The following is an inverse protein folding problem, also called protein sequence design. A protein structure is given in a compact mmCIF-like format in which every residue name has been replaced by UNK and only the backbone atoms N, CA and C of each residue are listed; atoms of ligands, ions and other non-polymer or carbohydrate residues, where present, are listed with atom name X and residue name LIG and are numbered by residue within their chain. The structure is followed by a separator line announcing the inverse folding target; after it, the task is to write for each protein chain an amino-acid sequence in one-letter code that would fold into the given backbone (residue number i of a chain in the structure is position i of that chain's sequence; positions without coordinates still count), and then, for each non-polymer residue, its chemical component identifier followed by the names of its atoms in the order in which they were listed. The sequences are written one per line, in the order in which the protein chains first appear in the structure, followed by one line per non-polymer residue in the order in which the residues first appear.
data_IF_749329418662
#
_entry.id   IF_749329418662
#
_cell.length_a   1.000
_cell.length_b   1.000
_cell.length_c   1.000
_cell.angle_alpha   90.00
_cell.angle_beta   90.00
_cell.angle_gamma   90.00
#
_symmetry.space_group_name_H-M   'P 1'
#
loop_
_entity.id
_entity.type
_entity.pdbx_description
1 polymer ?
#
# COMPACT_ATOMS: atom_id res chain seq x y z
N UNK A 1 -23.16 3.53 -39.81
CA UNK A 1 -22.29 2.60 -38.53
C UNK A 1 -21.80 3.53 -38.05
N UNK A 2 -22.48 4.57 -37.07
CA UNK A 2 -21.25 5.39 -36.26
C UNK A 2 -20.24 4.68 -35.20
N UNK A 3 -18.94 4.00 -36.19
CA UNK A 3 -17.60 3.44 -34.86
C UNK A 3 -18.22 3.76 -33.99
N UNK A 4 -18.60 2.70 -32.80
CA UNK A 4 -18.28 3.32 -31.68
C UNK A 4 -16.42 3.40 -31.25
N UNK A 5 -17.08 4.95 -30.50
CA UNK A 5 -15.54 6.12 -30.27
C UNK A 5 -14.95 5.23 -28.93
N UNK A 6 -13.89 4.91 -29.26
CA UNK A 6 -13.04 4.30 -28.22
C UNK A 6 -13.86 5.00 -26.95
N UNK A 7 -14.20 4.78 -26.40
CA UNK A 7 -14.40 5.26 -24.77
C UNK A 7 -13.44 4.72 -23.92
N UNK A 8 -12.54 6.18 -23.31
CA UNK A 8 -11.57 5.60 -22.34
C UNK A 8 -12.06 5.94 -21.25
N UNK A 9 -12.29 4.60 -20.45
CA UNK A 9 -12.85 5.11 -19.08
C UNK A 9 -11.30 5.64 -18.48
N UNK A 10 -11.55 6.46 -17.57
CA UNK A 10 -10.85 6.49 -16.18
C UNK A 10 -11.25 7.05 -14.90
N UNK A 11 -10.40 6.42 -14.22
CA UNK A 11 -11.05 6.10 -12.33
C UNK A 11 -9.97 6.72 -11.94
N UNK A 12 -10.71 7.26 -10.55
CA UNK A 12 -9.31 7.82 -9.93
C UNK A 12 -9.67 7.49 -8.54
N UNK A 13 -8.66 6.95 -7.63
CA UNK A 13 -9.39 6.28 -6.21
C UNK A 13 -8.32 7.43 -5.68
N UNK A 14 -8.96 7.90 -4.28
CA UNK A 14 -8.19 9.20 -3.50
C UNK A 14 -8.81 8.86 -2.20
N UNK A 15 -7.41 8.97 -1.15
CA UNK A 15 -8.19 8.73 0.38
C UNK A 15 -6.98 9.14 1.09
N UNK A 16 -6.97 8.69 2.30
CA UNK A 16 -5.94 8.38 3.35
C UNK A 16 -5.63 7.07 3.50
N UNK A 17 -4.03 6.59 3.78
CA UNK A 17 -3.77 5.58 4.56
C UNK A 17 -3.56 5.82 5.69
N UNK A 18 -4.05 5.15 6.81
CA UNK A 18 -3.70 5.09 8.79
C UNK A 18 -3.27 3.58 8.73
N UNK A 19 -2.27 3.71 9.32
CA UNK A 19 -1.74 2.00 9.53
C UNK A 19 -2.08 1.78 10.76
N UNK A 20 -2.55 0.40 11.18
CA UNK A 20 -2.83 0.31 12.78
C UNK A 20 -1.47 -0.05 13.66
N UNK A 21 -0.23 -0.18 13.02
CA UNK A 21 1.09 -0.20 13.47
C UNK A 21 2.21 0.21 12.65
N UNK A 22 3.31 0.41 13.50
CA UNK A 22 4.41 1.42 12.32
C UNK A 22 4.96 0.07 11.90
N UNK A 23 5.46 -0.20 10.92
CA UNK A 23 5.34 -1.40 10.12
C UNK A 23 6.43 -0.89 8.81
N UNK A 24 6.58 -2.46 7.63
CA UNK A 24 6.93 -1.49 6.45
C UNK A 24 5.79 -2.41 5.58
N UNK A 25 5.48 -2.14 4.55
CA UNK A 25 4.58 -2.05 3.79
C UNK A 25 4.86 -1.96 2.13
N UNK A 26 4.33 -3.57 1.55
CA UNK A 26 4.49 -2.82 0.48
C UNK A 26 2.99 -3.23 -0.63
N UNK A 27 2.81 -1.85 -1.43
CA UNK A 27 1.68 -2.03 -2.36
C UNK A 27 1.84 -2.48 -3.47
N UNK A 28 0.48 -3.28 -3.86
CA UNK A 28 0.80 -4.25 -5.39
C UNK A 28 -0.79 -3.14 -6.28
N UNK A 29 -0.32 -2.90 -7.13
CA UNK A 29 -0.98 -2.63 -7.98
C UNK A 29 -1.48 -3.15 -9.14
N UNK A 30 -3.43 -3.36 -9.23
CA UNK A 30 -3.56 -4.55 -9.88
C UNK A 30 -4.57 -3.93 -11.01
N UNK A 31 -3.92 -3.48 -12.14
CA UNK A 31 -4.64 -2.89 -13.04
C UNK A 31 -4.69 -3.75 -14.88
N UNK A 32 -5.36 -3.76 -15.69
CA UNK A 32 -5.73 -3.99 -16.87
C UNK A 32 -5.10 -3.41 -18.09
N UNK A 33 -5.39 -2.04 -17.32
CA UNK A 33 -4.81 -0.38 -18.17
C UNK A 33 -3.73 0.14 -18.13
N UNK A 34 -4.23 1.22 -18.72
CA UNK A 34 -2.69 2.21 -17.85
C UNK A 34 -2.68 2.64 -16.33
N UNK A 35 -2.24 2.59 -15.43
CA UNK A 35 -2.28 2.97 -14.40
C UNK A 35 -0.99 3.57 -13.57
N UNK A 36 -1.25 4.40 -12.42
CA UNK A 36 -0.34 4.73 -11.71
C UNK A 36 -0.47 4.79 -10.14
N UNK A 37 0.19 4.50 -9.08
CA UNK A 37 -0.12 4.65 -7.90
C UNK A 37 1.01 5.52 -7.50
N UNK A 38 0.50 6.79 -6.32
CA UNK A 38 1.08 7.41 -5.72
C UNK A 38 0.53 7.29 -4.18
N UNK A 39 1.63 7.94 -3.04
CA UNK A 39 1.43 7.66 -1.77
C UNK A 39 2.48 9.25 -1.48
N UNK A 40 1.97 10.05 -0.22
CA UNK A 40 2.51 10.94 -0.13
C UNK A 40 3.69 10.14 1.12
N UNK A 41 4.43 11.57 1.23
CA UNK A 41 5.50 10.98 1.96
C UNK A 41 5.28 11.00 3.59
N UNK A 42 4.33 11.98 3.78
CA UNK A 42 3.84 12.18 5.66
C UNK A 42 2.32 13.40 5.00
N UNK A 43 1.78 13.51 6.11
CA UNK A 43 0.25 13.69 6.19
C UNK A 43 -0.10 15.02 5.15
N UNK A 44 0.86 15.17 4.38
CA UNK A 44 0.42 16.90 2.74
C UNK A 44 0.69 15.90 1.84
N UNK A 45 -0.73 16.02 1.26
CA UNK A 45 -0.89 15.35 -0.13
C UNK A 45 0.19 15.90 -1.21
N UNK A 46 0.65 16.71 -1.20
CA UNK A 46 1.38 17.91 -2.32
C UNK A 46 2.62 16.80 -2.39
N UNK A 47 3.14 16.05 -1.18
CA UNK A 47 4.11 15.81 -0.61
C UNK A 47 4.22 13.95 -1.65
N UNK A 48 3.04 13.71 -2.52
CA UNK A 48 3.23 12.49 -3.39
C UNK A 48 3.90 12.04 -4.33
N UNK A 49 4.65 10.47 -4.09
CA UNK A 49 5.51 9.80 -5.24
C UNK A 49 4.80 8.71 -5.61
N UNK A 50 5.63 8.65 -6.93
CA UNK A 50 4.89 7.31 -7.48
C UNK A 50 5.43 6.26 -7.05
N UNK A 51 4.80 5.23 -6.74
CA UNK A 51 4.77 3.86 -5.63
C UNK A 51 5.18 2.73 -6.92
N UNK A 52 3.63 2.90 -7.69
CA UNK A 52 3.87 1.33 -8.48
C UNK A 52 3.16 2.10 -9.70
N UNK A 53 3.28 1.79 -10.91
CA UNK A 53 2.73 1.79 -12.61
C UNK A 53 2.82 0.45 -12.90
N UNK A 54 1.06 0.71 -13.93
CA UNK A 54 0.96 -0.97 -15.20
C UNK A 54 2.79 -1.60 -15.03
N UNK A 55 3.87 -0.51 -15.50
CA UNK A 55 4.40 -1.71 -15.67
C UNK A 55 5.54 -2.05 -14.78
N UNK A 56 5.60 -1.03 -13.60
CA UNK A 56 6.27 -2.27 -12.41
C UNK A 56 5.21 -2.25 -11.22
N UNK A 57 4.25 -2.91 -11.17
CA UNK A 57 3.03 -3.14 -9.96
C UNK A 57 3.53 -3.26 -8.88
N UNK A 58 4.43 -3.02 -8.07
CA UNK A 58 4.54 -3.50 -6.94
C UNK A 58 5.47 -2.27 -6.62
N UNK A 59 5.40 -1.77 -5.30
CA UNK A 59 6.35 -0.68 -4.33
C UNK A 59 7.38 -1.06 -3.97
N UNK A 60 8.01 -0.20 -3.99
CA UNK A 60 9.35 -1.53 -2.86
C UNK A 60 8.57 -0.86 -1.43
N UNK A 61 9.63 -1.58 -0.37
CA UNK A 61 9.21 -1.61 0.66
C UNK A 61 8.81 -0.25 1.09
N UNK A 62 7.91 0.38 2.51
CA UNK A 62 7.40 1.53 2.09
C UNK A 62 7.47 1.61 4.40
N UNK A 63 8.35 1.73 4.55
CA UNK A 63 8.29 2.49 6.32
C UNK A 63 7.13 3.30 6.62
N UNK A 64 5.76 2.69 7.17
CA UNK A 64 5.09 3.78 7.61
C UNK A 64 4.38 3.68 9.24
N UNK A 65 4.57 4.74 9.51
CA UNK A 65 4.33 5.34 11.20
C UNK A 65 2.24 5.40 11.35
N UNK A 66 1.83 4.85 11.99
CA UNK A 66 0.81 4.71 13.06
C UNK A 66 0.19 6.27 12.92
N UNK A 67 0.83 7.16 13.34
CA UNK A 67 0.69 8.30 13.94
C UNK A 67 0.64 8.96 12.49
N UNK A 68 0.30 8.77 11.48
CA UNK A 68 0.44 9.24 10.12
C UNK A 68 -0.40 9.08 9.08
N UNK A 69 -1.22 10.20 8.86
CA UNK A 69 -2.34 10.24 7.59
C UNK A 69 -1.40 10.12 6.01
N UNK A 70 -1.24 8.95 5.63
CA UNK A 70 -0.79 8.81 4.25
C UNK A 70 -1.68 9.27 3.27
N UNK A 71 -2.01 10.29 2.32
CA UNK A 71 -2.79 10.82 1.53
C UNK A 71 -2.09 9.71 0.42
N UNK A 72 -3.34 8.73 -0.45
CA UNK A 72 -2.92 7.43 -1.61
C UNK A 72 -3.71 8.45 -2.44
N UNK A 73 -3.34 8.05 -4.23
CA UNK A 73 -3.76 8.71 -5.24
C UNK A 73 -3.75 7.56 -6.26
N UNK A 74 -4.77 6.92 -6.51
CA UNK A 74 -4.53 6.05 -7.98
C UNK A 74 -5.06 6.68 -8.88
N UNK A 75 -4.65 6.85 -10.37
CA UNK A 75 -5.28 6.72 -11.68
C UNK A 75 -5.24 5.37 -12.44
N UNK A 76 -6.19 5.06 -12.85
CA UNK A 76 -6.39 4.07 -13.82
C UNK A 76 -7.42 4.55 -14.75
N UNK A 77 -6.39 4.09 -16.41
CA UNK A 77 -7.22 4.40 -17.65
C UNK A 77 -7.47 3.00 -18.69
N UNK A 78 -8.37 3.06 -19.45
CA UNK A 78 -8.30 1.94 -20.50
C UNK A 78 -8.85 2.65 -21.52
N UNK A 79 -8.65 2.04 -22.99
CA UNK A 79 -9.27 2.20 -23.92
C UNK A 79 -9.70 1.08 -24.79
N UNK A 80 -11.72 1.00 -24.41
CA UNK A 80 -12.05 0.12 -24.86
C UNK A 80 -12.38 -1.62 -23.80
N UNK A 81 -13.17 -1.95 -23.72
CA UNK A 81 -13.91 -2.75 -22.78
C UNK A 81 -13.57 -2.18 -21.09
N UNK A 82 -13.62 -3.43 -19.98
CA UNK A 82 -13.55 -2.41 -18.77
C UNK A 82 -12.39 -2.44 -18.26
N UNK A 83 -12.57 -1.15 -17.72
CA UNK A 83 -11.19 -1.41 -16.67
C UNK A 83 -10.92 -2.05 -15.25
N UNK A 84 -10.27 -2.83 -15.18
CA UNK A 84 -9.64 -3.11 -13.73
C UNK A 84 -8.81 -2.69 -13.08
N UNK A 85 -9.11 -1.92 -12.24
CA UNK A 85 -8.25 -1.33 -10.89
C UNK A 85 -8.37 -1.23 -9.52
N UNK A 86 -7.64 -2.22 -8.51
CA UNK A 86 -7.34 -2.55 -7.40
C UNK A 86 -6.06 -2.19 -7.22
N UNK A 87 -6.12 -1.99 -5.23
CA UNK A 87 -4.43 -1.69 -4.47
C UNK A 87 -4.89 -3.00 -3.77
N UNK A 88 -3.72 -3.85 -3.42
CA UNK A 88 -3.37 -4.37 -2.34
C UNK A 88 -2.51 -3.53 -1.19
N UNK A 89 -2.50 -3.60 -0.11
CA UNK A 89 -1.38 -3.81 0.57
C UNK A 89 -1.13 -4.94 1.81
N UNK A 90 0.01 -4.85 1.85
CA UNK A 90 0.73 -6.26 2.62
C UNK A 90 1.17 -5.44 3.62
N UNK A 91 1.53 -5.86 4.56
CA UNK A 91 2.03 -5.86 5.80
C UNK A 91 3.17 -6.56 6.18
N UNK A 92 4.54 -6.26 6.20
CA UNK A 92 5.52 -6.66 6.64
C UNK A 92 5.70 -6.37 7.84
N UNK A 93 6.23 -7.65 8.52
CA UNK A 93 6.59 -7.59 10.27
C UNK A 93 8.00 -7.64 10.58
N UNK A 94 8.36 -6.33 10.78
CA UNK A 94 9.58 -5.84 11.15
C UNK A 94 9.77 -6.76 12.15
N UNK A 95 10.59 -8.03 12.86
CA UNK A 95 10.57 -8.38 14.04
C UNK A 95 11.56 -7.21 14.86
N UNK A 96 11.17 -6.71 16.30
CA UNK A 96 12.15 -5.94 17.04
C UNK A 96 13.38 -6.19 17.08
N UNK A 97 14.33 -5.70 16.19
CA UNK A 97 16.16 -5.83 16.86
C UNK A 97 15.88 -5.15 17.68
N UNK A 98 15.76 -5.94 19.31
CA UNK A 98 15.89 -5.52 20.35
C UNK A 98 17.13 -4.91 20.72
N UNK A 99 17.08 -3.78 20.87
CA UNK A 99 18.82 -2.94 21.23
C UNK A 99 18.09 -3.09 22.59
N UNK A 100 18.58 -3.71 23.72
CA UNK A 100 18.96 -3.57 24.85
C UNK A 100 19.23 -5.38 25.73
N UNK A 101 20.98 -5.32 24.99
CA UNK A 101 21.34 -6.52 25.90
C UNK A 101 20.53 -7.22 27.49
N UNK A 102 19.78 -7.85 28.21
CA UNK A 102 19.55 -8.88 29.07
C UNK A 102 18.99 -9.68 28.31
N UNK A 103 20.10 -10.86 28.67
CA UNK A 103 19.45 -12.09 28.78
C UNK A 103 18.42 -12.72 29.71
N UNK A 104 17.31 -12.33 29.87
CA UNK A 104 16.15 -12.72 30.16
C UNK A 104 15.60 -14.03 29.30
N UNK A 105 16.11 -15.40 30.26
CA UNK A 105 15.43 -16.85 29.48
C UNK A 105 14.54 -16.75 29.84
N UNK A 106 13.69 -17.22 28.35
CA UNK A 106 12.11 -17.53 28.13
C UNK A 106 11.71 -18.87 29.22
N UNK A 107 12.03 -18.81 30.34
CA UNK A 107 11.22 -20.16 31.14
C UNK A 107 9.87 -19.82 31.27
N UNK A 108 9.06 -20.73 30.45
CA UNK A 108 8.13 -20.75 30.38
C UNK A 108 7.75 -21.67 31.71
N UNK A 109 7.05 -21.05 32.90
CA UNK A 109 6.41 -21.54 34.12
C UNK A 109 5.15 -21.92 33.98
N UNK A 110 5.12 -23.35 33.59
CA UNK A 110 4.17 -24.45 33.53
C UNK A 110 3.21 -24.00 35.01
N UNK A 111 1.92 -23.03 34.65
CA UNK A 111 0.89 -23.25 35.52
C UNK A 111 0.33 -24.22 35.50
N UNK A 112 0.54 -24.96 36.61
CA UNK A 112 -0.75 -26.45 37.35
C UNK A 112 -1.96 -25.79 37.95
N UNK A 113 -2.49 -26.13 37.74
CA UNK A 113 -4.14 -25.91 38.64
C UNK A 113 -4.34 -26.89 39.50
N UNK A 114 -4.79 -26.29 40.38
CA UNK A 114 -4.79 -27.73 41.80
C UNK A 114 -6.27 -28.46 41.42
#
# INVERSE_FOLDING_TARGET
YVSNSSLTETVWLIGFVRVPKTATFTFILDTNGAAALFLSTNDDPTNKVLIASATNNHSPDILLNNNTNYYIFCVGSRSNGYLRLGIQARMHETTLTATTSSLVFNEIQRIAIA
#
